data_IF_543797271173
#
_entry.id   IF_543797271173
#
_cell.length_a   1.000
_cell.length_b   1.000
_cell.length_c   1.000
_cell.angle_alpha   90.00
_cell.angle_beta   90.00
_cell.angle_gamma   90.00
#
_symmetry.space_group_name_H-M   'P 1'
#
loop_
_entity.id
_entity.type
_entity.pdbx_description
1 polymer ?
#
# COMPACT_ATOMS: atom_id res chain seq x y z
N UNK A 1 56.94 -14.60 41.85
CA UNK A 1 55.51 -14.97 40.94
C UNK A 1 55.36 -12.82 41.10
N UNK A 2 55.89 -12.58 39.48
CA UNK A 2 54.76 -11.24 39.48
C UNK A 2 53.54 -11.33 39.15
N UNK A 3 52.63 -10.58 39.77
CA UNK A 3 51.11 -10.46 39.63
C UNK A 3 51.17 -9.23 38.58
N UNK A 4 50.46 -9.31 37.38
CA UNK A 4 49.66 -8.63 36.37
C UNK A 4 49.04 -8.03 37.03
N UNK A 5 48.74 -6.76 37.18
CA UNK A 5 47.78 -6.01 37.25
C UNK A 5 46.95 -5.57 35.83
N UNK A 6 45.59 -6.27 35.22
CA UNK A 6 45.20 -5.52 33.94
C UNK A 6 44.22 -4.42 34.25
N UNK A 7 44.21 -3.38 33.97
CA UNK A 7 43.70 -2.11 34.20
C UNK A 7 42.61 -2.29 32.99
N UNK A 8 41.30 -2.38 33.36
CA UNK A 8 40.07 -1.93 32.40
C UNK A 8 39.95 -1.05 32.22
N UNK A 9 40.35 -0.11 31.09
CA UNK A 9 39.49 0.95 31.03
C UNK A 9 38.05 0.98 30.18
N UNK A 10 37.25 1.17 31.21
CA UNK A 10 35.99 1.51 30.43
C UNK A 10 35.56 2.94 29.55
N UNK A 11 35.45 2.42 28.27
CA UNK A 11 35.12 3.43 27.41
C UNK A 11 33.86 3.53 27.45
N UNK A 12 33.23 4.94 28.18
CA UNK A 12 31.94 5.43 28.30
C UNK A 12 31.77 5.86 26.70
N UNK A 13 31.68 5.01 25.94
CA UNK A 13 31.30 5.95 24.26
C UNK A 13 30.01 6.48 24.42
N UNK A 14 29.90 7.87 24.48
CA UNK A 14 28.84 8.68 24.50
C UNK A 14 27.67 8.52 23.25
N UNK A 15 27.23 7.42 23.31
CA UNK A 15 25.66 7.55 22.15
C UNK A 15 25.47 8.78 22.31
N UNK A 16 25.74 9.58 21.10
CA UNK A 16 25.31 10.39 20.68
C UNK A 16 23.69 9.97 19.88
N UNK A 17 22.30 10.46 20.94
CA UNK A 17 21.08 10.83 20.28
C UNK A 17 21.08 11.02 19.01
N UNK A 18 21.48 10.77 17.70
CA UNK A 18 21.37 11.44 16.91
C UNK A 18 19.60 11.86 16.81
N UNK A 19 19.34 13.52 17.10
CA UNK A 19 18.27 13.51 17.01
C UNK A 19 17.46 13.38 15.45
N UNK A 20 16.16 12.88 15.42
CA UNK A 20 15.48 12.65 14.17
C UNK A 20 15.37 14.16 13.08
N UNK A 21 16.30 13.76 11.74
CA UNK A 21 16.26 14.59 11.14
C UNK A 21 15.12 15.67 10.62
N UNK A 22 15.19 16.75 10.64
CA UNK A 22 14.09 17.88 9.80
C UNK A 22 14.10 17.16 8.73
N UNK A 23 12.48 17.91 8.10
CA UNK A 23 11.97 18.05 7.01
C UNK A 23 13.18 18.29 6.35
N UNK A 24 13.74 19.18 6.41
CA UNK A 24 14.65 20.18 4.80
C UNK A 24 15.92 19.58 5.33
N UNK A 25 16.46 19.06 6.50
CA UNK A 25 17.59 18.17 5.72
C UNK A 25 17.27 16.52 5.19
N UNK A 26 15.93 16.51 5.89
CA UNK A 26 15.60 15.01 5.07
C UNK A 26 15.32 14.85 3.43
N UNK A 27 14.65 16.13 2.84
CA UNK A 27 14.52 16.69 1.46
C UNK A 27 16.04 16.86 1.17
N UNK A 28 16.99 17.61 1.64
CA UNK A 28 18.05 17.72 1.10
C UNK A 28 18.51 16.28 0.62
N UNK A 29 18.57 15.55 1.55
CA UNK A 29 19.41 13.82 0.91
C UNK A 29 19.15 13.70 0.27
N UNK A 30 16.87 13.32 -0.17
CA UNK A 30 16.74 13.11 -0.90
C UNK A 30 16.59 13.27 -2.34
N UNK A 31 17.16 14.97 -2.23
CA UNK A 31 17.29 15.48 -3.43
C UNK A 31 18.75 15.30 -3.80
N UNK A 32 19.37 15.15 -3.43
CA UNK A 32 20.89 14.82 -3.98
C UNK A 32 21.07 13.74 -4.28
N UNK A 33 20.65 12.69 -3.88
CA UNK A 33 19.98 11.11 -4.17
C UNK A 33 19.40 11.76 -5.77
N UNK A 34 18.83 11.73 -5.71
CA UNK A 34 17.67 12.11 -7.05
C UNK A 34 18.37 12.38 -7.99
N UNK A 35 19.50 13.83 -7.61
CA UNK A 35 19.94 14.49 -8.22
C UNK A 35 20.90 13.61 -9.36
N UNK A 36 21.67 12.69 -8.56
CA UNK A 36 22.94 12.06 -8.58
C UNK A 36 22.01 10.54 -9.63
N UNK A 37 21.02 9.99 -9.43
CA UNK A 37 20.39 8.72 -10.03
C UNK A 37 19.52 9.63 -11.11
N UNK A 38 19.59 11.45 -11.39
CA UNK A 38 19.16 11.45 -12.79
C UNK A 38 19.56 12.54 -12.93
N UNK A 39 20.98 12.88 -13.72
CA UNK A 39 21.98 13.82 -14.32
C UNK A 39 21.48 15.11 -14.87
N UNK A 40 20.71 14.22 -15.35
CA UNK A 40 20.12 15.16 -16.86
C UNK A 40 18.75 16.38 -16.35
N UNK A 41 18.34 16.02 -15.39
CA UNK A 41 16.84 16.41 -14.77
C UNK A 41 17.07 17.55 -13.74
N UNK A 42 16.49 19.08 -13.92
CA UNK A 42 16.45 19.88 -12.82
C UNK A 42 15.30 19.86 -11.85
N UNK A 43 15.96 18.94 -10.48
CA UNK A 43 15.08 19.17 -9.44
C UNK A 43 15.02 19.93 -8.73
N UNK A 44 14.27 20.42 -7.71
CA UNK A 44 14.21 21.48 -6.48
C UNK A 44 13.23 20.99 -5.69
N UNK A 45 13.63 21.36 -4.14
CA UNK A 45 12.85 21.31 -3.33
C UNK A 45 11.70 22.08 -3.65
N UNK A 46 9.93 22.04 -3.14
CA UNK A 46 8.88 22.87 -3.42
C UNK A 46 8.52 23.89 -1.79
N UNK A 47 9.37 24.89 -2.48
CA UNK A 47 9.02 26.19 -1.15
C UNK A 47 8.54 26.12 0.06
N UNK A 48 6.87 25.45 -0.49
CA UNK A 48 6.08 25.96 0.56
C UNK A 48 5.81 24.36 1.01
N UNK A 49 6.23 23.18 0.39
CA UNK A 49 6.50 21.73 0.94
C UNK A 49 7.86 20.91 0.93
N UNK A 50 8.49 21.04 2.15
CA UNK A 50 9.46 20.77 1.94
C UNK A 50 10.36 19.46 1.46
N UNK A 51 9.16 18.47 1.87
CA UNK A 51 8.66 16.76 1.54
C UNK A 51 8.71 16.75 0.27
N UNK A 52 8.61 17.80 -0.84
CA UNK A 52 8.23 17.66 -2.03
C UNK A 52 9.19 17.89 -2.91
N UNK A 53 9.88 17.40 -3.69
CA UNK A 53 10.58 17.33 -4.95
C UNK A 53 9.99 17.40 -6.19
N UNK A 54 10.22 18.64 -7.08
CA UNK A 54 9.58 19.08 -8.07
C UNK A 54 10.60 19.03 -9.75
N UNK A 55 10.65 18.11 -10.15
CA UNK A 55 11.09 18.61 -11.96
C UNK A 55 10.18 19.22 -12.93
N UNK A 56 10.25 20.48 -12.29
CA UNK A 56 9.76 21.38 -13.70
C UNK A 56 9.95 20.77 -15.10
N UNK A 57 9.02 20.61 -15.70
CA UNK A 57 9.12 20.68 -17.52
C UNK A 57 9.08 21.89 -17.88
N UNK A 58 10.00 22.10 -18.66
CA UNK A 58 9.91 23.48 -19.59
C UNK A 58 9.01 23.87 -20.25
N UNK A 59 8.05 22.76 -20.86
CA UNK A 59 6.63 23.47 -21.35
C UNK A 59 5.50 23.53 -19.89
N UNK A 60 6.12 22.96 -18.66
CA UNK A 60 4.94 23.31 -17.44
C UNK A 60 3.58 22.59 -17.55
N UNK A 61 3.53 21.84 -18.49
CA UNK A 61 2.00 21.13 -18.59
C UNK A 61 2.15 19.88 -17.64
N UNK A 62 3.31 19.11 -17.23
CA UNK A 62 3.31 17.81 -16.65
C UNK A 62 4.44 17.86 -15.62
N UNK A 63 4.66 18.60 -14.68
CA UNK A 63 5.70 18.96 -13.92
C UNK A 63 5.75 17.30 -12.80
N UNK A 64 6.77 16.58 -13.17
CA UNK A 64 6.55 15.39 -11.78
C UNK A 64 6.97 16.09 -10.46
N UNK A 65 6.47 15.24 -9.07
CA UNK A 65 6.30 15.18 -8.15
C UNK A 65 6.80 14.22 -7.51
N UNK A 66 7.79 14.41 -6.72
CA UNK A 66 8.34 13.01 -5.31
C UNK A 66 8.22 13.75 -4.49
N UNK A 67 7.27 12.85 -3.73
CA UNK A 67 6.44 13.40 -3.08
C UNK A 67 7.27 12.26 -1.70
N UNK A 68 7.99 12.28 -0.68
CA UNK A 68 8.69 12.42 0.46
C UNK A 68 7.92 12.09 1.65
N UNK A 69 6.91 12.25 2.11
CA UNK A 69 6.49 12.45 3.28
C UNK A 69 5.82 10.99 3.83
N UNK A 70 5.35 10.41 3.41
CA UNK A 70 6.03 8.72 3.68
C UNK A 70 7.08 8.32 4.12
N UNK A 71 8.20 8.34 3.44
CA UNK A 71 9.64 7.78 3.83
C UNK A 71 10.08 8.38 4.98
N UNK A 72 9.54 9.73 4.93
CA UNK A 72 9.86 11.03 6.10
C UNK A 72 9.34 10.40 7.01
N UNK A 73 7.81 10.18 7.39
CA UNK A 73 7.17 9.51 8.53
C UNK A 73 7.79 8.24 8.83
N UNK A 74 8.14 7.76 7.98
CA UNK A 74 8.24 6.08 8.23
C UNK A 74 10.25 6.03 9.14
N UNK A 75 11.20 7.11 8.49
CA UNK A 75 12.15 7.45 9.33
C UNK A 75 12.27 7.79 10.18
N UNK A 76 10.94 8.54 10.84
CA UNK A 76 11.24 9.16 12.50
C UNK A 76 10.78 8.18 12.95
N UNK A 77 10.53 6.61 12.86
CA UNK A 77 10.76 5.77 13.99
C UNK A 77 10.98 4.55 13.53
N UNK A 78 11.72 4.45 12.53
CA UNK A 78 12.98 3.22 12.03
C UNK A 78 14.07 3.12 12.49
N UNK A 79 14.77 1.99 12.26
CA UNK A 79 16.14 2.17 12.68
C UNK A 79 17.13 2.93 11.48
N UNK A 80 18.52 3.72 11.97
CA UNK A 80 18.84 3.96 10.57
C UNK A 80 18.99 3.27 9.80
N UNK A 81 19.52 2.30 9.70
CA UNK A 81 19.24 1.06 8.26
C UNK A 81 18.50 1.11 7.49
N UNK A 82 17.34 0.67 8.33
CA UNK A 82 15.76 1.02 7.83
C UNK A 82 15.68 1.69 6.60
N UNK A 83 15.92 3.46 7.65
CA UNK A 83 15.39 4.33 7.06
C UNK A 83 16.51 4.56 5.84
N UNK A 84 17.84 4.34 6.01
CA UNK A 84 18.98 4.36 4.66
C UNK A 84 18.13 3.28 3.79
N UNK A 85 18.12 2.35 4.18
CA UNK A 85 17.62 0.82 2.85
C UNK A 85 16.28 1.26 2.18
N UNK A 86 15.02 2.25 2.85
CA UNK A 86 13.67 2.56 2.45
C UNK A 86 14.53 4.05 1.16
N UNK A 87 15.62 4.73 1.57
CA UNK A 87 15.70 5.96 1.01
C UNK A 87 16.51 5.62 -0.49
N UNK A 88 17.31 4.55 -0.57
CA UNK A 88 17.74 3.44 -1.48
C UNK A 88 17.37 3.10 -2.57
N UNK A 89 15.56 2.25 -2.08
CA UNK A 89 14.86 1.43 -2.85
C UNK A 89 14.27 2.45 -3.44
N UNK A 90 13.38 3.67 -2.72
CA UNK A 90 12.59 5.08 -3.31
C UNK A 90 13.31 5.33 -4.60
N UNK A 91 14.66 5.78 -4.57
CA UNK A 91 15.47 6.65 -5.68
C UNK A 91 15.46 4.91 -6.66
N UNK A 92 15.91 4.08 -6.46
CA UNK A 92 15.68 2.95 -7.62
C UNK A 92 14.65 3.02 -7.99
N UNK A 93 13.13 2.41 -7.63
CA UNK A 93 12.16 2.59 -8.23
C UNK A 93 12.02 4.15 -8.77
N UNK A 94 12.22 5.11 -9.02
CA UNK A 94 11.73 6.22 -9.29
C UNK A 94 12.77 6.24 -10.34
N UNK A 95 13.99 6.02 -10.67
CA UNK A 95 14.80 6.34 -11.72
C UNK A 95 14.89 4.82 -12.88
N UNK A 96 13.95 3.51 -12.09
CA UNK A 96 14.19 2.17 -13.06
C UNK A 96 13.43 2.93 -14.15
N UNK A 97 14.04 2.14 -15.30
CA UNK A 97 13.40 2.54 -16.58
C UNK A 97 12.12 1.98 -16.55
N UNK A 98 11.01 2.95 -17.16
CA UNK A 98 9.85 2.35 -17.51
C UNK A 98 9.22 1.26 -18.12
N UNK A 99 9.27 -0.11 -17.48
CA UNK A 99 8.75 -1.12 -18.68
C UNK A 99 7.45 -1.19 -19.07
N UNK A 100 7.15 -1.21 -20.51
CA UNK A 100 5.86 -1.58 -21.54
C UNK A 100 4.97 -2.22 -20.34
N UNK A 101 4.07 -2.15 -19.88
CA UNK A 101 2.93 -2.66 -19.46
C UNK A 101 2.30 -3.35 -20.19
N UNK A 102 1.90 -4.96 -20.27
CA UNK A 102 1.39 -5.82 -20.69
C UNK A 102 0.16 -6.30 -20.50
N UNK A 103 -1.10 -7.11 -21.04
CA UNK A 103 -1.91 -7.44 -20.64
C UNK A 103 -2.17 -8.63 -19.26
N UNK A 104 -0.93 -9.09 -19.64
CA UNK A 104 -0.37 -10.18 -17.88
C UNK A 104 0.20 -9.66 -17.03
N UNK A 105 0.20 -8.08 -16.61
CA UNK A 105 0.75 -7.19 -15.27
C UNK A 105 -1.06 -6.66 -15.02
N UNK A 106 -1.88 -7.17 -15.70
CA UNK A 106 -3.14 -6.81 -15.09
C UNK A 106 -3.25 -7.76 -13.26
N UNK A 107 -3.97 -6.56 -13.02
CA UNK A 107 -3.94 -6.95 -11.10
C UNK A 107 -5.29 -5.87 -10.69
N UNK A 108 -5.92 -6.57 -9.53
CA UNK A 108 -7.44 -6.07 -9.02
C UNK A 108 -6.44 -5.68 -7.99
N UNK A 109 -6.47 -4.54 -7.41
CA UNK A 109 -5.86 -3.99 -6.12
C UNK A 109 -7.21 -2.98 -5.63
N UNK A 110 -7.07 -3.64 -3.69
CA UNK A 110 -8.15 -2.92 -3.32
C UNK A 110 -7.81 -1.36 -2.15
N UNK A 111 -8.87 -0.23 -2.14
CA UNK A 111 -7.92 0.77 -1.67
C UNK A 111 -9.19 1.21 -0.96
N UNK A 112 -8.86 2.11 0.05
CA UNK A 112 -10.12 3.20 0.95
C UNK A 112 -10.56 4.29 -0.25
N UNK A 113 -11.56 4.76 0.29
CA UNK A 113 -12.56 6.45 -0.14
C UNK A 113 -11.48 7.09 -0.13
N UNK A 114 -10.64 7.36 0.64
CA UNK A 114 -9.35 8.40 0.92
C UNK A 114 -8.67 8.43 -0.91
N UNK A 115 -8.29 7.34 -1.04
CA UNK A 115 -7.53 7.11 -2.60
C UNK A 115 -8.62 7.15 -3.88
N UNK A 116 -9.37 6.78 -3.50
CA UNK A 116 -10.34 7.20 -4.38
C UNK A 116 -10.45 8.65 -4.72
N UNK A 117 -10.89 9.54 -3.44
CA UNK A 117 -11.34 11.19 -3.78
C UNK A 117 -10.24 11.91 -3.62
N UNK A 118 -8.88 11.17 -3.43
CA UNK A 118 -7.54 11.47 -3.86
C UNK A 118 -7.68 11.69 -5.61
N UNK A 119 -8.02 10.17 -6.28
CA UNK A 119 -7.67 9.89 -7.71
C UNK A 119 -8.93 10.87 -8.58
N UNK A 120 -9.86 11.60 -7.31
CA UNK A 120 -11.34 12.09 -8.20
C UNK A 120 -10.51 13.63 -8.19
N UNK A 121 -9.66 14.36 -7.26
CA UNK A 121 -9.04 15.69 -7.31
C UNK A 121 -8.07 16.37 -7.81
N UNK A 122 -7.61 15.03 -8.12
CA UNK A 122 -6.22 15.07 -9.22
C UNK A 122 -6.35 15.02 -10.61
N UNK A 123 -7.08 14.12 -10.75
CA UNK A 123 -7.21 13.02 -12.29
C UNK A 123 -8.63 13.62 -12.84
N UNK A 124 -8.49 14.23 -14.19
CA UNK A 124 -9.27 14.46 -15.00
C UNK A 124 -10.65 13.26 -15.00
N UNK A 125 -11.97 13.51 -14.85
CA UNK A 125 -13.13 12.49 -15.35
C UNK A 125 -12.43 11.06 -16.49
N UNK A 126 -12.59 12.04 -17.81
CA UNK A 126 -11.55 11.33 -18.82
C UNK A 126 -10.44 10.62 -18.79
N UNK A 127 -9.36 10.74 -17.81
CA UNK A 127 -8.77 9.70 -17.73
C UNK A 127 -8.47 9.24 -16.19
N UNK A 128 -9.30 9.16 -15.65
CA UNK A 128 -9.86 8.57 -14.01
C UNK A 128 -9.74 7.31 -14.20
N UNK A 129 -8.65 6.38 -13.70
CA UNK A 129 -8.99 5.18 -13.44
C UNK A 129 -10.69 4.41 -13.15
N UNK A 130 -10.52 2.74 -13.73
CA UNK A 130 -11.39 2.44 -13.28
C UNK A 130 -11.67 1.73 -11.92
N UNK A 131 -12.56 2.36 -11.35
CA UNK A 131 -13.08 1.22 -9.86
C UNK A 131 -14.24 0.95 -9.90
N UNK A 132 -14.59 0.36 -8.95
CA UNK A 132 -15.87 -0.47 -8.31
C UNK A 132 -15.73 -0.41 -6.95
N UNK A 133 -16.90 0.24 -6.62
CA UNK A 133 -17.24 -0.30 -4.90
C UNK A 133 -17.43 -1.45 -4.49
N UNK A 134 -16.72 -2.05 -3.70
CA UNK A 134 -17.05 -3.31 -3.20
C UNK A 134 -17.60 -3.38 -1.59
N UNK A 135 -17.65 -2.20 -0.75
CA UNK A 135 -18.12 -2.10 0.13
C UNK A 135 -18.21 -0.62 0.95
N UNK A 136 -18.19 -0.60 2.37
CA UNK A 136 -18.51 0.74 2.73
C UNK A 136 -16.75 1.25 3.30
N UNK A 137 -16.62 2.28 2.10
CA UNK A 137 -15.34 2.78 2.30
C UNK A 137 -14.25 2.10 1.36
N UNK A 138 -14.38 1.12 0.75
CA UNK A 138 -13.53 -0.11 0.01
C UNK A 138 -14.38 -0.15 -1.41
N UNK A 139 -13.23 0.17 -2.31
CA UNK A 139 -13.06 -0.26 -3.60
C UNK A 139 -11.93 -1.12 -4.03
N UNK A 140 -12.39 -1.42 -5.52
CA UNK A 140 -11.71 -2.00 -6.18
C UNK A 140 -10.70 -1.78 -7.15
N UNK A 141 -9.82 -1.76 -7.95
CA UNK A 141 -9.71 -0.94 -8.52
C UNK A 141 -8.39 -1.76 -9.81
N UNK A 142 -8.75 -1.09 -10.94
CA UNK A 142 -7.53 -2.22 -12.08
C UNK A 142 -5.96 -1.44 -11.72
N UNK A 143 -5.05 -2.29 -11.72
CA UNK A 143 -3.84 -1.96 -11.51
C UNK A 143 -2.83 -2.45 -12.74
N UNK A 144 -1.67 -1.97 -13.30
CA UNK A 144 -0.58 -2.75 -14.04
C UNK A 144 0.39 -2.85 -13.22
N UNK A 145 0.66 -4.03 -12.76
CA UNK A 145 1.91 -4.65 -11.92
C UNK A 145 2.90 -5.11 -13.07
N UNK A 146 3.96 -4.30 -13.24
CA UNK A 146 5.07 -4.04 -14.72
C UNK A 146 6.33 -4.40 -13.60
N UNK A 147 7.06 -4.89 -14.17
CA UNK A 147 8.49 -5.46 -13.15
C UNK A 147 8.67 -4.51 -12.25
N UNK A 148 9.10 -3.10 -12.76
CA UNK A 148 9.29 -1.49 -12.39
C UNK A 148 8.46 -1.25 -11.66
N UNK A 149 6.61 -1.94 -11.65
CA UNK A 149 6.37 -0.62 -10.82
C UNK A 149 4.73 -1.11 -10.84
N UNK A 150 3.85 -0.86 -9.81
CA UNK A 150 2.43 -1.19 -9.69
C UNK A 150 1.80 0.11 -10.12
N UNK A 151 1.29 0.40 -11.22
CA UNK A 151 0.27 1.71 -11.71
C UNK A 151 -1.37 1.28 -11.57
N UNK A 152 -2.16 2.01 -11.81
CA UNK A 152 -3.10 2.54 -11.87
C UNK A 152 -3.57 2.86 -13.25
N UNK A 153 -4.07 2.09 -14.59
CA UNK A 153 -3.99 2.69 -15.83
C UNK A 153 -5.37 3.65 -16.10
N UNK A 154 -4.81 4.36 -16.56
CA UNK A 154 -6.09 5.30 -16.91
C UNK A 154 -6.98 4.60 -18.29
N UNK A 155 -8.00 5.12 -18.66
CA UNK A 155 -8.34 4.69 -19.76
C UNK A 155 -7.96 4.67 -21.18
N UNK A 156 -7.50 5.41 -21.70
CA UNK A 156 -6.54 5.75 -22.10
C UNK A 156 -5.43 4.17 -22.77
N UNK A 157 -4.67 4.37 -21.10
CA UNK A 157 -3.55 2.78 -21.36
C UNK A 157 -4.42 2.07 -21.80
N UNK A 158 -5.36 1.75 -21.17
CA UNK A 158 -6.14 -0.11 -21.36
C UNK A 158 -6.63 0.04 -22.83
N UNK A 159 -6.88 1.08 -23.37
CA UNK A 159 -7.11 1.09 -24.84
C UNK A 159 -5.79 0.79 -25.74
N UNK A 160 -4.73 1.29 -25.46
CA UNK A 160 -3.12 1.34 -25.92
C UNK A 160 -3.02 -0.61 -25.64
N UNK A 161 -3.35 -1.08 -24.58
CA UNK A 161 -3.22 -2.23 -24.07
C UNK A 161 -4.62 -3.60 -25.55
N UNK A 162 -5.44 -2.51 -25.66
CA UNK A 162 -6.25 -3.46 -26.94
C UNK A 162 -7.08 -4.27 -25.67
N UNK A 163 -7.82 -3.57 -24.68
CA UNK A 163 -8.82 -3.98 -23.68
C UNK A 163 -9.74 -2.78 -23.44
N UNK A 164 -11.28 -3.14 -23.56
CA UNK A 164 -12.09 -2.33 -23.45
C UNK A 164 -12.52 -2.79 -21.70
N UNK A 165 -12.83 -1.72 -21.11
CA UNK A 165 -13.10 -1.98 -19.16
C UNK A 165 -13.94 -3.44 -19.45
N UNK A 166 -15.02 -3.40 -19.58
CA UNK A 166 -15.41 -4.70 -19.40
C UNK A 166 -14.42 -6.01 -19.99
N UNK A 167 -13.53 -5.98 -20.72
CA UNK A 167 -12.66 -7.06 -20.73
C UNK A 167 -11.96 -6.94 -20.01
N UNK A 168 -11.17 -5.72 -19.26
CA UNK A 168 -10.48 -5.36 -18.30
C UNK A 168 -10.05 -6.33 -16.78
N UNK A 169 -11.63 -6.02 -16.38
CA UNK A 169 -12.32 -6.64 -15.42
C UNK A 169 -11.60 -8.64 -15.10
N UNK A 170 -12.94 -8.81 -15.89
CA UNK A 170 -12.39 -10.16 -15.81
C UNK A 170 -11.28 -10.82 -15.75
N UNK A 171 -10.30 -10.53 -16.67
CA UNK A 171 -8.95 -10.99 -16.98
C UNK A 171 -7.86 -10.34 -15.49
N UNK A 172 -8.25 -9.27 -15.77
CA UNK A 172 -7.64 -8.56 -14.19
C UNK A 172 -7.71 -9.45 -12.56
N UNK A 173 -8.74 -9.70 -12.64
CA UNK A 173 -9.63 -10.39 -11.46
C UNK A 173 -8.99 -12.41 -12.01
N UNK A 174 -8.95 -12.81 -12.89
CA UNK A 174 -8.51 -13.79 -13.26
C UNK A 174 -6.80 -13.61 -12.46
N UNK A 175 -6.31 -13.06 -13.28
CA UNK A 175 -5.15 -13.04 -13.38
C UNK A 175 -4.43 -12.90 -11.80
N UNK A 176 -5.25 -11.97 -10.82
CA UNK A 176 -5.15 -11.82 -9.86
C UNK A 176 -5.08 -12.77 -8.55
N UNK A 177 -6.38 -13.57 -8.56
CA UNK A 177 -6.78 -14.90 -7.98
C UNK A 177 -5.45 -16.15 -8.50
N UNK A 178 -4.81 -15.72 -9.28
CA UNK A 178 -4.16 -16.86 -9.96
C UNK A 178 -2.56 -16.86 -8.93
N UNK A 179 -2.48 -15.63 -8.22
CA UNK A 179 -1.33 -15.38 -7.58
C UNK A 179 -1.83 -15.13 -5.95
N UNK A 180 -2.80 -15.00 -5.68
CA UNK A 180 -3.50 -15.25 -4.09
C UNK A 180 -3.63 -15.94 -3.80
N UNK A 181 -3.39 -16.21 -2.30
CA UNK A 181 -4.00 -17.53 -1.80
C UNK A 181 -5.14 -17.92 -1.48
N UNK A 182 -5.29 -19.42 -1.76
CA UNK A 182 -6.98 -20.13 -1.83
C UNK A 182 -7.80 -19.69 -0.66
N UNK A 183 -8.62 -19.25 -0.63
CA UNK A 183 -9.77 -19.31 -0.01
C UNK A 183 -10.36 -21.05 0.53
N UNK A 184 -10.39 -21.57 1.04
CA UNK A 184 -11.27 -22.78 1.37
C UNK A 184 -12.55 -22.60 2.37
N UNK A 185 -13.56 -22.55 1.55
CA UNK A 185 -15.35 -22.79 2.08
C UNK A 185 -15.33 -23.48 3.22
N UNK A 186 -15.17 -24.51 2.90
CA UNK A 186 -14.87 -25.61 3.76
C UNK A 186 -14.44 -25.22 4.88
N UNK A 187 -13.07 -24.66 5.18
CA UNK A 187 -12.49 -24.62 6.65
C UNK A 187 -12.97 -22.79 7.21
N UNK A 188 -13.69 -22.00 5.83
CA UNK A 188 -14.39 -21.44 6.83
C UNK A 188 -15.86 -22.06 7.43
N UNK A 189 -16.26 -22.32 7.37
CA UNK A 189 -17.62 -23.77 7.41
C UNK A 189 -17.00 -24.14 9.05
N UNK A 190 -16.04 -24.77 8.79
CA UNK A 190 -15.48 -24.99 10.10
C UNK A 190 -14.78 -23.87 11.46
N UNK A 191 -14.88 -22.83 11.16
CA UNK A 191 -14.79 -21.48 11.84
C UNK A 191 -13.07 -21.35 12.35
N UNK A 192 -12.39 -21.82 10.97
CA UNK A 192 -10.89 -21.75 11.03
C UNK A 192 -10.55 -20.36 10.72
N UNK A 193 -9.87 -19.92 11.14
CA UNK A 193 -9.33 -18.20 10.64
C UNK A 193 -7.99 -18.55 10.32
N UNK A 194 -7.85 -17.58 8.64
CA UNK A 194 -7.04 -17.18 8.25
C UNK A 194 -6.64 -15.98 8.47
N UNK A 195 -5.33 -16.13 8.78
CA UNK A 195 -4.42 -14.98 8.53
C UNK A 195 -3.39 -15.17 7.48
N UNK A 196 -3.53 -14.27 6.24
CA UNK A 196 -2.29 -14.58 4.92
C UNK A 196 -1.40 -13.30 5.55
N UNK A 197 -0.35 -13.61 5.02
CA UNK A 197 1.08 -13.13 5.09
C UNK A 197 1.85 -12.96 3.78
N UNK A 198 2.60 -12.19 3.09
CA UNK A 198 3.61 -12.35 2.04
C UNK A 198 3.14 -12.59 0.46
N UNK A 199 1.55 -12.27 0.70
CA UNK A 199 1.43 -12.29 -0.70
C UNK A 199 1.10 -10.66 -1.23
N UNK A 200 1.06 -10.60 -2.38
CA UNK A 200 0.94 -9.20 -2.74
C UNK A 200 -0.69 -9.35 -3.04
N UNK A 201 -1.14 -7.61 -3.05
CA UNK A 201 -2.58 -7.65 -3.24
C UNK A 201 -3.44 -8.83 -2.32
N UNK A 202 -3.28 -8.94 -0.90
CA UNK A 202 -4.46 -9.86 -0.40
C UNK A 202 -5.43 -9.38 0.32
N UNK A 203 -5.40 -8.30 -0.43
CA UNK A 203 -6.70 -7.39 -0.22
C UNK A 203 -8.09 -7.69 -1.37
N UNK A 204 -7.35 -8.07 -2.09
CA UNK A 204 -8.43 -8.31 -3.39
C UNK A 204 -8.89 -9.87 -2.92
N UNK A 205 -8.40 -10.43 -2.16
CA UNK A 205 -9.37 -11.60 -1.71
C UNK A 205 -10.70 -11.09 -1.31
N UNK A 206 -11.39 -9.40 -1.36
CA UNK A 206 -12.36 -9.28 -0.73
C UNK A 206 -13.08 -8.96 -2.10
N UNK A 207 -12.32 -8.49 -2.91
CA UNK A 207 -13.04 -8.15 -4.54
C UNK A 207 -13.68 -9.11 -4.89
N UNK A 208 -13.77 -10.28 -4.95
CA UNK A 208 -14.32 -10.91 -5.33
C UNK A 208 -15.89 -10.96 -5.10
N UNK A 209 -16.80 -10.34 -5.03
CA UNK A 209 -17.74 -10.14 -4.33
C UNK A 209 -19.04 -11.12 -4.90
N UNK A 210 -18.86 -12.04 -5.99
CA UNK A 210 -19.63 -12.97 -6.40
C UNK A 210 -19.62 -14.39 -5.58
N UNK A 211 -18.51 -14.87 -5.47
CA UNK A 211 -17.55 -15.54 -4.50
C UNK A 211 -18.03 -15.63 -3.62
N UNK A 212 -18.18 -14.88 -2.70
CA UNK A 212 -18.54 -14.05 -1.42
C UNK A 212 -19.98 -14.09 -1.19
N UNK A 213 -20.87 -13.52 -2.23
CA UNK A 213 -22.34 -14.01 -2.44
C UNK A 213 -22.45 -14.89 -2.53
N UNK A 214 -22.17 -15.93 -3.52
CA UNK A 214 -22.39 -17.74 -3.33
C UNK A 214 -21.88 -18.23 -1.94
N UNK A 215 -20.77 -17.59 -1.13
CA UNK A 215 -20.68 -18.09 0.29
C UNK A 215 -21.15 -17.74 0.84
N UNK A 216 -21.89 -16.68 1.17
CA UNK A 216 -22.73 -15.98 2.59
C UNK A 216 -23.53 -16.94 3.04
N UNK A 217 -24.39 -17.68 2.13
CA UNK A 217 -25.75 -18.43 3.01
C UNK A 217 -24.98 -19.30 4.01
N UNK A 218 -23.78 -20.25 3.15
CA UNK A 218 -23.44 -21.07 3.56
C UNK A 218 -22.34 -20.82 5.26
N UNK A 219 -22.04 -19.80 5.41
CA UNK A 219 -20.75 -18.83 6.85
C UNK A 219 -21.89 -18.39 7.68
N UNK A 220 -21.18 -18.47 8.68
CA UNK A 220 -21.91 -17.45 9.76
C UNK A 220 -21.65 -16.56 9.67
N UNK A 221 -22.60 -15.66 10.30
CA UNK A 221 -23.54 -14.22 10.48
C UNK A 221 -22.05 -13.60 11.03
N UNK A 222 -21.15 -14.00 12.05
CA UNK A 222 -20.33 -13.99 12.66
C UNK A 222 -18.92 -13.65 12.14
N UNK A 223 -18.94 -14.34 11.24
CA UNK A 223 -17.13 -13.90 9.93
C UNK A 223 -16.87 -12.97 9.90
N UNK A 224 -15.99 -12.06 9.82
CA UNK A 224 -15.64 -11.14 9.44
C UNK A 224 -14.10 -10.90 8.83
N UNK A 225 -13.62 -9.89 8.22
CA UNK A 225 -12.71 -9.47 7.16
C UNK A 225 -12.00 -7.95 8.16
N UNK A 226 -10.40 -8.63 7.54
CA UNK A 226 -9.63 -6.84 7.74
C UNK A 226 -8.99 -6.95 6.66
N UNK A 227 -8.60 -5.40 6.04
CA UNK A 227 -7.62 -5.42 4.82
C UNK A 227 -6.99 -4.22 5.65
N UNK A 228 -5.73 -4.20 6.53
CA UNK A 228 -5.32 -3.30 6.65
C UNK A 228 -4.24 -2.75 5.99
N UNK A 229 -2.88 -3.76 4.74
CA UNK A 229 -2.36 -3.45 4.23
C UNK A 229 -2.48 -4.39 2.86
N UNK A 230 -1.59 -3.46 2.13
CA UNK A 230 -1.58 -4.43 0.74
C UNK A 230 -0.99 -6.32 0.85
N UNK A 231 -0.59 -6.34 1.88
CA UNK A 231 -0.03 -7.87 2.36
C UNK A 231 -0.28 -8.53 3.40
N UNK A 232 -1.41 -7.97 4.15
CA UNK A 232 -2.24 -8.20 5.26
C UNK A 232 -3.70 -8.76 4.99
N UNK A 233 -4.28 -9.61 5.42
CA UNK A 233 -5.52 -9.99 5.56
C UNK A 233 -5.86 -10.79 6.43
N UNK A 234 -7.09 -10.85 7.61
CA UNK A 234 -7.32 -11.39 8.47
C UNK A 234 -9.09 -11.62 8.70
N UNK A 235 -9.36 -12.84 8.08
CA UNK A 235 -10.76 -13.63 8.64
C UNK A 235 -10.93 -14.58 9.25
N UNK A 236 -11.99 -13.84 10.24
CA UNK A 236 -12.41 -14.78 11.42
C UNK A 236 -13.78 -14.84 11.63
N UNK A 237 -14.03 -15.38 12.54
CA UNK A 237 -14.93 -14.97 13.47
C UNK A 237 -15.21 -14.43 14.77
N UNK A 238 -16.37 -13.67 14.67
CA UNK A 238 -16.73 -13.04 16.29
C UNK A 238 -17.61 -12.31 16.07
N UNK A 239 -18.38 -13.06 17.08
CA UNK A 239 -19.88 -12.35 17.78
C UNK A 239 -19.84 -10.86 18.01
N UNK A 240 -20.76 -10.03 17.55
CA UNK A 240 -20.85 -8.72 18.44
C UNK A 240 -20.85 -8.40 19.88
N UNK A 241 -20.17 -7.58 19.83
CA UNK A 241 -19.80 -7.34 21.63
C UNK A 241 -18.57 -6.81 22.02
N UNK A 242 -18.20 -6.23 23.07
CA UNK A 242 -16.73 -5.94 24.02
C UNK A 242 -15.70 -6.59 23.31
N UNK A 243 -15.79 -7.57 23.08
CA UNK A 243 -14.33 -7.99 21.81
C UNK A 243 -14.31 -7.56 20.96
N UNK A 244 -15.37 -7.65 20.09
CA UNK A 244 -15.56 -7.04 18.71
C UNK A 244 -14.73 -5.76 18.97
N UNK A 245 -15.59 -4.97 19.79
CA UNK A 245 -15.20 -3.48 20.17
C UNK A 245 -13.65 -3.27 20.52
N UNK A 246 -13.03 -3.83 20.69
CA UNK A 246 -11.40 -4.49 21.11
C UNK A 246 -10.56 -4.17 20.16
N UNK A 247 -11.33 -5.55 19.48
CA UNK A 247 -10.93 -5.93 18.03
C UNK A 247 -10.69 -4.76 17.07
N UNK A 248 -11.83 -3.95 16.54
CA UNK A 248 -11.99 -2.70 16.00
C UNK A 248 -10.70 -1.75 16.35
N UNK A 249 -10.53 -1.49 17.71
CA UNK A 249 -9.39 -0.71 17.99
C UNK A 249 -8.03 -1.27 17.75
N UNK A 250 -7.69 -2.30 18.10
CA UNK A 250 -6.27 -2.79 17.39
C UNK A 250 -6.53 -2.47 15.96
N UNK A 251 -7.26 -3.10 15.45
CA UNK A 251 -7.45 -2.83 13.36
C UNK A 251 -6.85 -1.59 13.65
N UNK A 252 -7.20 -0.56 13.99
CA UNK A 252 -7.63 0.82 14.21
C UNK A 252 -6.15 1.29 14.41
N UNK A 253 -5.11 0.64 15.22
CA UNK A 253 -3.93 0.99 15.49
C UNK A 253 -3.00 0.57 14.81
N UNK A 254 -3.47 -1.16 14.37
CA UNK A 254 -2.27 -1.71 13.33
C UNK A 254 -2.55 -0.80 11.79
N UNK A 255 -3.81 -0.73 11.48
CA UNK A 255 -3.72 0.49 10.31
C UNK A 255 -2.63 1.46 10.46
N UNK A 256 -2.91 2.33 11.89
CA UNK A 256 -2.19 3.71 11.49
C UNK A 256 -0.61 3.14 11.86
N UNK A 257 -0.29 2.14 12.16
CA UNK A 257 1.12 1.61 12.36
C UNK A 257 1.55 1.39 10.69
N UNK A 258 0.68 1.03 9.69
CA UNK A 258 1.18 0.82 8.49
C UNK A 258 1.72 1.83 7.30
N UNK A 259 2.85 1.94 6.97
CA UNK A 259 3.31 2.97 5.93
C UNK A 259 1.85 3.47 4.66
N UNK A 260 1.26 2.23 4.58
CA UNK A 260 -0.12 2.31 3.30
C UNK A 260 -0.91 1.53 4.37
N UNK A 261 -1.72 1.72 5.09
CA UNK A 261 -3.05 1.59 5.13
C UNK A 261 -3.97 1.60 4.13
N UNK A 262 -4.73 0.71 3.94
CA UNK A 262 -5.79 -0.12 3.31
C UNK A 262 -6.97 0.72 3.87
N UNK A 263 -7.37 -0.13 5.15
CA UNK A 263 -8.72 0.55 6.13
C UNK A 263 -8.53 -0.04 6.75
N UNK A 264 -9.19 1.15 8.45
CA UNK A 264 -9.05 0.96 9.61
C UNK A 264 -10.25 -0.36 10.13
N UNK A 265 -10.77 -0.72 9.11
CA UNK A 265 -12.02 -1.39 9.69
C UNK A 265 -12.03 -2.34 9.72
N UNK A 266 -12.96 -2.91 10.62
CA UNK A 266 -13.40 -4.67 10.95
C UNK A 266 -15.41 -4.70 9.74
N UNK A 267 -14.79 -5.38 8.46
CA UNK A 267 -15.80 -5.65 7.60
C UNK A 267 -16.73 -6.78 7.96
N UNK A 268 -18.11 -6.86 7.77
CA UNK A 268 -18.94 -8.17 7.35
C UNK A 268 -19.17 -7.92 5.85
N UNK A 269 -19.59 -9.15 5.46
CA UNK A 269 -20.38 -9.36 4.24
C UNK A 269 -21.38 -9.60 4.35
N UNK A 270 -22.36 -8.59 3.45
CA UNK A 270 -23.42 -8.60 4.03
C UNK A 270 -24.52 -8.59 2.23
N UNK A 271 -25.09 -8.80 2.15
CA UNK A 271 -26.31 -8.50 0.73
C UNK A 271 -25.28 -8.36 -0.70
N UNK A 272 -24.55 -9.02 -0.83
CA UNK A 272 -23.22 -8.93 -1.66
C UNK A 272 -22.31 -7.59 -1.58
N UNK A 273 -21.80 -7.32 -0.40
CA UNK A 273 -20.74 -6.02 -0.01
C UNK A 273 -20.51 -6.52 0.84
N UNK A 274 -19.44 -5.43 1.28
CA UNK A 274 -18.61 -5.23 2.67
C UNK A 274 -19.11 -4.54 3.50
N UNK A 275 -19.81 -4.36 4.49
CA UNK A 275 -20.11 -3.56 5.20
C UNK A 275 -19.12 -3.56 6.77
N UNK A 276 -19.46 -1.84 7.26
CA UNK A 276 -18.34 -2.22 8.59
C UNK A 276 -19.08 -2.59 9.59
N UNK A 277 -18.61 -3.80 10.50
CA UNK A 277 -18.93 -4.26 11.50
C UNK A 277 -19.62 -3.27 12.82
N UNK A 278 -20.71 -3.33 12.95
CA UNK A 278 -21.37 -2.62 13.88
C UNK A 278 -20.71 -2.79 15.51
#
# INVERSE_FOLDING_TARGET
>A
MVRFFIALAAFCVASACDAAPTEEAFAKDMLQRLQSALPGETLQVKADEPLVIVAPNEDHRDDAFYNLHRIYGFCLNAAADDCESVKQDYVAKLTAPRTEASKEDLRIIVRDQDYIDYLRDTIPADDRPQYRQIGEGLYALLALDSPSTISVPALKELRELGLTQEEAWPLAMKQTKAVLPELSLDGLKEGRPYAFEEFEYLPSLLADTEWWTAAEPQLSQDLFATAVSDQFVFIAFMQDGPRLENFKQTVLEDCMAQPRCISPFVYRFRNGRWVVAD
#
